data_IF_029700895930
#
_entry.id   IF_029700895930
#
_cell.length_a   1.000
_cell.length_b   1.000
_cell.length_c   1.000
_cell.angle_alpha   90.00
_cell.angle_beta   90.00
_cell.angle_gamma   90.00
#
_symmetry.space_group_name_H-M   'P 1'
#
loop_
_entity.id
_entity.type
_entity.pdbx_description
1 polymer ?
#
# COMPACT_ATOMS: atom_id res chain seq x y z
N UNK A 1 38.20 -13.27 49.03
CA UNK A 1 37.67 -12.36 48.02
C UNK A 1 36.49 -12.83 47.17
N UNK A 2 35.35 -12.74 47.43
CA UNK A 2 34.30 -13.32 46.23
C UNK A 2 33.93 -12.35 45.23
N UNK A 3 34.29 -13.01 43.87
CA UNK A 3 33.91 -12.36 42.47
C UNK A 3 32.59 -12.48 42.23
N UNK A 4 31.99 -11.45 42.24
CA UNK A 4 30.69 -10.90 41.82
C UNK A 4 30.85 -10.92 40.18
N UNK A 5 30.61 -11.95 39.76
CA UNK A 5 30.32 -12.46 38.54
C UNK A 5 28.86 -11.31 37.97
N UNK A 6 28.79 -9.93 37.34
CA UNK A 6 27.45 -9.74 37.01
C UNK A 6 27.33 -9.53 35.50
N UNK A 7 26.51 -10.59 35.53
CA UNK A 7 25.65 -10.88 33.95
C UNK A 7 25.26 -9.77 33.64
N UNK A 8 25.15 -9.20 32.12
CA UNK A 8 24.87 -7.96 31.51
C UNK A 8 24.24 -8.74 30.70
N UNK A 9 22.47 -9.27 31.14
CA UNK A 9 21.97 -9.74 29.65
C UNK A 9 21.54 -8.61 28.86
N UNK A 10 22.04 -8.19 27.93
CA UNK A 10 22.03 -7.34 26.32
C UNK A 10 20.77 -7.78 25.96
N UNK A 11 19.45 -7.51 26.49
CA UNK A 11 18.37 -7.80 25.50
C UNK A 11 18.35 -6.95 24.37
N UNK A 12 18.64 -7.67 23.77
CA UNK A 12 18.62 -7.14 22.07
C UNK A 12 16.98 -7.14 21.71
N UNK A 13 16.50 -6.00 21.53
CA UNK A 13 15.26 -5.42 20.80
C UNK A 13 15.46 -5.77 19.46
N UNK A 14 15.20 -7.39 19.47
CA UNK A 14 14.99 -7.08 17.70
C UNK A 14 13.72 -6.16 17.15
N UNK A 15 14.12 -5.18 16.65
CA UNK A 15 13.17 -4.07 16.09
C UNK A 15 12.47 -5.28 14.88
N UNK A 16 10.90 -5.93 15.24
CA UNK A 16 10.06 -6.15 14.78
C UNK A 16 9.70 -5.00 13.28
N UNK A 17 10.45 -5.56 12.39
CA UNK A 17 10.48 -4.87 10.97
C UNK A 17 8.99 -5.29 10.61
N UNK A 18 8.36 -4.96 9.39
CA UNK A 18 7.03 -5.19 8.70
C UNK A 18 7.51 -6.49 8.04
N UNK A 19 7.58 -7.74 7.97
CA UNK A 19 7.89 -8.95 7.79
C UNK A 19 6.42 -9.76 7.05
N UNK A 20 6.75 -9.42 6.29
CA UNK A 20 5.79 -10.46 5.07
C UNK A 20 5.35 -11.95 5.51
N UNK A 21 6.57 -12.48 6.14
CA UNK A 21 6.52 -13.88 6.29
C UNK A 21 6.08 -13.96 7.49
N UNK A 22 5.63 -13.33 8.75
CA UNK A 22 4.98 -12.84 9.65
C UNK A 22 3.08 -12.67 9.50
N UNK A 23 3.26 -12.06 8.11
CA UNK A 23 1.60 -11.74 7.67
C UNK A 23 0.81 -12.91 7.26
N UNK A 24 1.97 -13.89 6.93
CA UNK A 24 1.90 -15.21 5.69
C UNK A 24 1.09 -16.10 7.23
N UNK A 25 1.63 -16.19 8.38
CA UNK A 25 1.55 -16.85 9.48
C UNK A 25 0.11 -16.59 10.25
N UNK A 26 -0.34 -15.12 9.90
CA UNK A 26 -1.75 -15.23 10.28
C UNK A 26 -2.83 -16.23 9.47
N UNK A 27 -3.78 -16.54 10.60
CA UNK A 27 -4.38 -18.15 10.18
C UNK A 27 -5.41 -17.06 9.09
N UNK A 28 -5.49 -17.98 7.88
CA UNK A 28 -6.80 -18.10 6.90
C UNK A 28 -7.99 -17.82 7.53
N UNK A 29 -8.91 -17.50 7.68
CA UNK A 29 -10.35 -17.45 8.62
C UNK A 29 -11.09 -18.41 6.57
N UNK A 30 -11.56 -19.56 6.70
CA UNK A 30 -12.14 -19.59 5.36
C UNK A 30 -13.81 -19.02 5.11
N UNK A 31 -14.34 -18.51 6.58
CA UNK A 31 -15.12 -17.96 6.19
C UNK A 31 -15.24 -16.55 5.84
N UNK A 32 -14.18 -15.76 5.72
CA UNK A 32 -13.22 -15.08 5.14
C UNK A 32 -13.02 -14.63 3.99
N UNK A 33 -12.21 -15.75 3.37
CA UNK A 33 -12.52 -16.41 2.00
C UNK A 33 -14.13 -16.87 1.20
N UNK A 34 -14.73 -17.39 1.92
CA UNK A 34 -15.97 -17.86 1.09
C UNK A 34 -16.65 -16.31 1.28
N UNK A 35 -17.03 -15.07 1.99
CA UNK A 35 -17.59 -13.83 1.51
C UNK A 35 -17.19 -13.11 0.73
N UNK A 36 -15.79 -13.03 0.43
CA UNK A 36 -15.20 -12.88 -0.57
C UNK A 36 -15.23 -13.43 -2.15
N UNK A 37 -15.41 -14.17 -1.81
CA UNK A 37 -15.84 -15.28 -3.28
C UNK A 37 -17.25 -14.72 -3.20
N UNK A 38 -18.07 -14.31 -2.44
CA UNK A 38 -19.56 -14.56 -2.84
C UNK A 38 -19.37 -12.79 -3.48
N UNK A 39 -18.57 -12.29 -3.20
CA UNK A 39 -18.24 -10.43 -3.21
C UNK A 39 -17.85 -10.27 -4.30
N UNK A 40 -16.95 -11.12 -4.91
CA UNK A 40 -16.63 -11.53 -6.56
C UNK A 40 -17.48 -11.92 -7.46
N UNK A 41 -18.20 -12.71 -6.82
CA UNK A 41 -19.08 -13.48 -7.52
C UNK A 41 -20.45 -12.49 -8.13
N UNK A 42 -20.41 -12.08 -7.32
CA UNK A 42 -21.74 -10.80 -7.22
C UNK A 42 -21.44 -9.45 -7.93
N UNK A 43 -20.27 -9.19 -7.60
CA UNK A 43 -19.61 -8.30 -8.29
C UNK A 43 -18.88 -8.64 -9.81
N UNK A 44 -18.83 -9.57 -9.89
CA UNK A 44 -18.48 -10.18 -11.63
C UNK A 44 -20.28 -9.60 -12.34
N UNK A 45 -21.20 -10.10 -11.60
CA UNK A 45 -22.17 -9.94 -12.28
C UNK A 45 -22.89 -9.00 -12.36
N UNK A 46 -22.72 -7.75 -11.85
CA UNK A 46 -23.06 -6.64 -12.07
C UNK A 46 -22.18 -6.07 -12.63
N UNK A 47 -20.88 -6.48 -12.77
CA UNK A 47 -20.23 -5.56 -13.54
C UNK A 47 -18.92 -6.64 -14.49
N UNK A 48 -20.35 -6.92 -15.59
CA UNK A 48 -19.91 -7.88 -17.19
C UNK A 48 -18.93 -7.80 -17.58
N UNK A 49 -18.28 -6.40 -17.94
CA UNK A 49 -16.72 -5.74 -18.37
C UNK A 49 -15.48 -6.43 -17.61
N UNK A 50 -15.71 -6.39 -16.41
CA UNK A 50 -14.75 -6.85 -15.39
C UNK A 50 -14.55 -8.39 -15.60
N UNK A 51 -13.41 -9.30 -15.59
CA UNK A 51 -13.18 -10.62 -15.52
C UNK A 51 -12.34 -10.95 -14.14
N UNK A 52 -12.62 -12.27 -14.27
CA UNK A 52 -12.13 -12.63 -12.82
C UNK A 52 -10.70 -12.56 -12.15
N UNK A 53 -9.88 -12.87 -13.22
CA UNK A 53 -8.59 -12.61 -13.22
C UNK A 53 -7.74 -11.14 -13.27
N UNK A 54 -9.18 -9.87 -13.25
CA UNK A 54 -8.94 -8.61 -13.38
C UNK A 54 -9.44 -8.30 -11.96
N UNK A 55 -9.62 -8.90 -10.91
CA UNK A 55 -10.26 -8.83 -9.45
C UNK A 55 -9.51 -9.51 -8.68
N UNK A 56 -8.65 -8.62 -7.22
CA UNK A 56 -8.08 -9.06 -6.60
C UNK A 56 -8.46 -8.30 -5.06
N UNK A 57 -8.98 -9.16 -3.93
CA UNK A 57 -9.47 -8.77 -2.75
C UNK A 57 -8.63 -9.32 -1.78
N UNK A 58 -7.93 -8.50 -0.86
CA UNK A 58 -7.61 -9.07 0.71
C UNK A 58 -8.46 -8.06 2.05
N UNK A 59 -8.51 -9.05 2.84
CA UNK A 59 -9.27 -8.40 3.88
C UNK A 59 -8.64 -8.78 5.41
N UNK A 60 -8.09 -8.23 6.11
CA UNK A 60 -7.80 -9.16 7.52
C UNK A 60 -8.53 -8.17 8.80
N UNK A 61 -9.29 -9.33 9.43
CA UNK A 61 -10.27 -8.92 10.76
C UNK A 61 -9.36 -8.44 11.51
N UNK A 62 -9.25 -6.88 12.22
CA UNK A 62 -8.87 -6.54 13.55
C UNK A 62 -9.94 -6.56 14.33
N UNK A 63 -10.62 -6.33 14.36
CA UNK A 63 -11.91 -6.29 15.37
C UNK A 63 -11.03 -6.77 17.00
N UNK A 64 -10.24 -8.02 16.96
CA UNK A 64 -9.76 -8.30 17.81
C UNK A 64 -8.46 -8.58 17.59
N UNK A 65 -7.32 -7.76 18.59
CA UNK A 65 -6.08 -7.37 17.90
C UNK A 65 -5.16 -8.55 18.08
N UNK A 66 -6.29 -9.32 19.12
CA UNK A 66 -5.21 -10.66 19.75
C UNK A 66 -5.82 -11.70 18.84
N UNK A 67 -6.60 -11.92 18.15
CA UNK A 67 -7.01 -13.11 17.09
C UNK A 67 -7.16 -12.82 15.65
N UNK A 68 -6.09 -11.93 15.11
CA UNK A 68 -6.08 -11.88 13.46
C UNK A 68 -5.85 -12.96 13.10
N UNK A 69 -7.17 -12.22 11.81
CA UNK A 69 -7.67 -13.71 10.80
C UNK A 69 -6.96 -12.36 9.43
N UNK A 70 -7.33 -13.50 7.98
CA UNK A 70 -6.92 -12.83 6.84
C UNK A 70 -7.89 -13.93 5.80
N UNK A 71 -8.23 -13.18 5.25
CA UNK A 71 -8.42 -13.91 3.69
C UNK A 71 -8.48 -13.46 2.53
N UNK A 72 -8.56 -13.89 1.39
CA UNK A 72 -8.27 -12.85 0.31
C UNK A 72 -9.24 -14.02 -1.02
N UNK A 73 -9.11 -13.13 -2.24
CA UNK A 73 -9.74 -13.33 -3.15
C UNK A 73 -8.78 -13.25 -4.27
N UNK A 74 -8.12 -14.26 -4.70
CA UNK A 74 -6.53 -14.22 -5.60
C UNK A 74 -5.49 -12.71 -5.25
N UNK A 75 -5.10 -12.69 -3.76
CA UNK A 75 -4.05 -12.04 -3.22
C UNK A 75 -2.94 -12.12 -3.66
N UNK A 76 -2.64 -13.08 -4.49
CA UNK A 76 -1.38 -13.30 -4.24
C UNK A 76 -0.99 -12.47 -6.12
N UNK A 77 -2.06 -12.56 -6.50
CA UNK A 77 -2.05 -12.19 -7.86
C UNK A 77 -1.45 -10.98 -8.37
N UNK A 78 -0.35 -10.78 -8.94
CA UNK A 78 0.26 -9.44 -9.35
C UNK A 78 -0.35 -8.38 -10.02
N UNK A 79 -0.76 -7.03 -9.68
CA UNK A 79 -1.34 -6.38 -10.62
C UNK A 79 -0.53 -5.04 -10.59
N UNK A 80 -0.65 -4.09 -11.45
CA UNK A 80 -0.37 -2.54 -11.18
C UNK A 80 -0.80 -1.68 -10.09
N UNK A 81 -0.13 -1.31 -9.65
CA UNK A 81 -0.88 -0.80 -8.14
C UNK A 81 -1.34 1.00 -7.93
N UNK A 82 -0.72 1.34 -9.44
CA UNK A 82 -0.61 2.75 -9.47
C UNK A 82 -0.52 3.62 -8.04
N UNK A 83 -1.13 4.30 -7.75
CA UNK A 83 -0.85 5.31 -6.33
C UNK A 83 -0.81 4.53 -5.54
N UNK A 84 -1.30 3.70 -5.22
CA UNK A 84 -1.01 2.51 -4.21
C UNK A 84 -0.04 2.19 -3.51
N UNK A 85 1.47 2.63 -4.61
CA UNK A 85 2.46 1.70 -4.47
C UNK A 85 3.36 2.89 -3.47
N UNK A 86 2.50 4.37 -3.29
CA UNK A 86 3.09 5.01 -2.96
C UNK A 86 3.08 4.57 -0.94
N UNK A 87 2.58 4.03 -0.60
CA UNK A 87 2.08 3.53 0.88
C UNK A 87 3.91 3.04 1.26
N UNK A 88 4.55 1.94 0.10
CA UNK A 88 6.24 1.68 -0.32
C UNK A 88 6.51 3.02 -0.17
N UNK A 89 6.74 4.04 -0.77
CA UNK A 89 7.64 5.10 -0.88
C UNK A 89 7.17 5.84 0.66
N UNK A 90 6.08 5.86 1.19
CA UNK A 90 6.12 6.25 2.85
C UNK A 90 6.80 5.68 3.82
N UNK A 91 6.88 4.57 3.63
CA UNK A 91 7.22 3.46 4.63
C UNK A 91 8.75 3.47 4.16
N UNK A 92 9.05 3.30 3.63
CA UNK A 92 11.02 4.01 3.43
C UNK A 92 11.20 5.34 3.35
N UNK A 93 10.47 6.14 3.59
CA UNK A 93 11.05 7.55 3.77
C UNK A 93 11.51 7.21 5.01
N UNK A 94 10.07 6.81 6.17
CA UNK A 94 10.36 6.72 7.33
C UNK A 94 11.85 5.92 7.93
N UNK A 95 11.64 4.75 7.16
CA UNK A 95 12.92 3.37 7.06
C UNK A 95 14.46 4.00 7.42
N UNK A 96 14.51 4.80 6.38
CA UNK A 96 15.57 5.63 5.67
C UNK A 96 16.08 6.79 6.70
N UNK A 97 14.94 7.20 7.88
CA UNK A 97 14.91 8.40 8.46
C UNK A 97 15.02 9.82 7.70
N UNK A 98 14.84 9.78 6.54
CA UNK A 98 14.45 10.85 5.95
C UNK A 98 13.47 11.92 6.05
N UNK A 99 12.49 11.72 6.68
CA UNK A 99 10.86 12.16 6.93
C UNK A 99 11.08 13.76 7.30
N UNK A 100 12.39 14.13 7.65
CA UNK A 100 12.59 15.15 7.91
C UNK A 100 13.44 16.34 7.40
N UNK A 101 14.30 15.48 6.31
CA UNK A 101 14.77 16.31 5.57
C UNK A 101 14.25 17.37 4.91
N UNK A 102 14.86 18.45 4.34
CA UNK A 102 13.80 20.13 3.79
C UNK A 102 12.98 19.20 3.05
N UNK A 103 12.05 20.21 2.77
CA UNK A 103 10.66 19.90 2.01
C UNK A 103 9.82 18.64 2.06
N UNK A 104 10.94 17.29 2.52
CA UNK A 104 10.12 16.24 2.40
C UNK A 104 8.80 16.10 3.20
N UNK A 105 8.52 16.27 4.22
CA UNK A 105 7.22 16.40 5.07
C UNK A 105 5.95 16.87 4.50
N UNK A 106 6.28 18.23 3.87
CA UNK A 106 5.39 19.20 2.53
C UNK A 106 5.06 17.47 1.82
N UNK A 107 6.24 17.43 0.83
CA UNK A 107 5.95 16.21 -0.21
C UNK A 107 5.24 14.81 0.33
N UNK A 108 6.04 14.12 1.66
CA UNK A 108 4.61 12.94 1.94
C UNK A 108 3.41 13.56 2.51
N UNK A 109 2.96 14.11 2.68
CA UNK A 109 1.34 14.98 2.77
C UNK A 109 1.04 15.40 1.14
N UNK A 110 1.62 15.72 0.35
CA UNK A 110 0.89 15.86 -1.04
C UNK A 110 0.70 14.93 -1.36
N UNK A 111 2.04 13.56 -1.55
CA UNK A 111 1.86 12.65 -2.01
C UNK A 111 0.76 11.71 -1.35
N UNK A 112 0.27 11.58 -0.58
CA UNK A 112 -0.57 10.93 0.33
C UNK A 112 -1.96 11.95 0.44
N UNK A 113 -2.06 12.90 0.75
CA UNK A 113 -3.26 13.33 0.86
C UNK A 113 -3.81 13.39 -0.60
N UNK A 114 -3.40 14.03 -1.64
CA UNK A 114 -3.79 14.29 -3.21
C UNK A 114 -3.03 13.63 -4.08
N UNK A 115 -2.63 12.33 -4.01
CA UNK A 115 -1.77 11.86 -4.65
C UNK A 115 -0.93 12.29 -5.84
N UNK A 116 0.18 13.34 -5.17
CA UNK A 116 0.38 14.52 -6.09
C UNK A 116 1.65 13.14 -6.29
N UNK A 117 2.30 13.59 -7.89
CA UNK A 117 3.19 13.05 -8.72
C UNK A 117 4.07 13.10 -8.66
N UNK A 118 4.37 14.86 -8.75
CA UNK A 118 5.34 15.48 -8.59
C UNK A 118 6.20 15.41 -7.28
N UNK A 119 5.46 15.16 -6.36
CA UNK A 119 5.66 15.37 -4.42
C UNK A 119 6.21 13.99 -5.01
N UNK A 120 5.55 12.71 -5.42
CA UNK A 120 6.34 11.26 -5.26
C UNK A 120 7.30 11.26 -6.12
N UNK A 121 7.31 11.75 -7.11
CA UNK A 121 9.15 11.76 -7.92
C UNK A 121 10.14 11.97 -7.00
N UNK A 122 9.65 13.39 -6.49
CA UNK A 122 10.65 13.86 -5.85
C UNK A 122 11.14 13.23 -3.90
N UNK A 123 10.17 12.35 -3.50
CA UNK A 123 10.50 11.55 -2.47
C UNK A 123 10.94 10.59 -3.14
N UNK A 124 10.64 9.87 -4.59
CA UNK A 124 11.65 8.70 -4.48
C UNK A 124 13.08 9.24 -5.09
N UNK A 125 13.12 10.48 -5.57
CA UNK A 125 14.46 10.74 -5.84
C UNK A 125 15.45 11.19 -4.99
N UNK A 126 14.57 11.47 -3.73
CA UNK A 126 15.59 11.78 -1.91
C UNK A 126 15.96 10.24 -1.59
N UNK A 127 14.80 9.05 -1.53
CA UNK A 127 14.92 7.98 -1.04
C UNK A 127 16.37 6.84 -1.94
N UNK A 128 15.94 7.23 -3.03
CA UNK A 128 16.76 6.64 -3.96
C UNK A 128 18.69 7.20 -4.34
N UNK A 129 18.23 8.37 -3.69
CA UNK A 129 19.51 9.12 -4.09
C UNK A 129 20.11 9.19 -5.78
N UNK A 130 18.60 9.40 -6.60
CA UNK A 130 18.78 9.59 -8.00
C UNK A 130 18.53 10.87 -8.04
N UNK A 131 17.88 11.39 -9.28
CA UNK A 131 17.17 12.17 -10.26
C UNK A 131 16.68 11.83 -12.14
N UNK A 132 15.43 12.32 -12.20
CA UNK A 132 16.06 11.80 -13.64
C UNK A 132 16.97 12.73 -14.39
N UNK A 133 16.48 12.68 -15.72
CA UNK A 133 17.39 13.11 -16.62
C UNK A 133 17.96 12.49 -18.37
N UNK A 134 18.46 12.57 -18.54
CA UNK A 134 18.95 12.06 -19.94
C UNK A 134 19.18 10.66 -19.50
N UNK A 135 19.22 9.96 -20.97
CA UNK A 135 19.56 8.29 -21.38
C UNK A 135 21.25 8.21 -20.42
N UNK A 136 21.09 6.98 -19.62
CA UNK A 136 22.61 6.68 -19.55
C UNK A 136 23.06 5.90 -20.18
N UNK A 137 24.16 5.04 -20.08
CA UNK A 137 24.55 4.46 -21.20
C UNK A 137 25.28 2.80 -19.97
N UNK A 138 25.86 2.07 -20.47
CA UNK A 138 25.94 0.40 -19.53
C UNK A 138 26.11 0.57 -18.27
N UNK A 139 27.20 0.90 -17.65
CA UNK A 139 27.36 0.93 -16.36
C UNK A 139 26.66 2.11 -15.49
N UNK A 140 26.59 3.28 -15.75
CA UNK A 140 25.54 4.07 -15.34
C UNK A 140 24.54 3.99 -15.24
N UNK A 141 23.61 3.40 -16.38
CA UNK A 141 22.38 2.84 -16.14
C UNK A 141 22.28 1.64 -14.92
N UNK A 142 23.16 0.60 -14.98
CA UNK A 142 22.99 -0.14 -13.76
C UNK A 142 23.25 0.45 -12.69
N UNK A 143 24.06 1.31 -12.12
CA UNK A 143 23.97 2.14 -11.32
C UNK A 143 22.29 2.44 -10.41
N UNK A 144 22.08 3.54 -11.27
CA UNK A 144 20.99 4.08 -11.47
C UNK A 144 19.50 3.32 -10.78
N UNK A 145 19.64 2.02 -12.16
CA UNK A 145 18.49 0.69 -11.68
C UNK A 145 18.48 0.83 -10.20
N UNK A 146 19.92 0.24 -9.38
CA UNK A 146 20.52 -0.53 -8.42
C UNK A 146 19.96 0.59 -7.37
N UNK A 147 19.94 2.19 -7.47
CA UNK A 147 19.84 2.71 -6.06
C UNK A 147 18.16 3.23 -6.19
N UNK A 148 17.52 2.74 -7.72
CA UNK A 148 16.25 3.11 -7.76
C UNK A 148 15.22 2.32 -6.76
N UNK A 149 15.92 0.91 -7.20
CA UNK A 149 15.40 -0.46 -6.64
C UNK A 149 15.70 0.12 -5.14
N UNK A 150 15.75 0.79 -4.08
CA UNK A 150 16.35 0.62 -2.70
C UNK A 150 15.06 0.03 -1.85
N UNK A 151 13.31 0.19 -2.44
CA UNK A 151 12.05 -0.21 -1.89
C UNK A 151 12.24 -1.49 -1.83
N UNK A 152 12.45 -1.97 -2.99
CA UNK A 152 12.51 -3.67 -3.24
C UNK A 152 13.63 -4.00 -2.39
N UNK A 153 14.92 -3.34 -2.05
CA UNK A 153 16.34 -4.05 -1.63
C UNK A 153 15.91 -4.49 -0.16
N UNK A 154 14.68 -2.93 -0.02
CA UNK A 154 14.50 -2.99 2.07
C UNK A 154 13.97 -4.67 2.21
N UNK A 155 12.53 -4.74 1.58
CA UNK A 155 11.17 -5.29 1.28
C UNK A 155 11.42 -6.83 1.07
N UNK A 156 12.73 -6.83 0.23
CA UNK A 156 12.40 -8.78 0.01
C UNK A 156 13.19 -9.97 0.54
N UNK A 157 14.20 -9.22 1.74
CA UNK A 157 14.49 -10.05 2.71
C UNK A 157 13.23 -10.28 3.66
N UNK A 158 12.73 -8.95 3.63
CA UNK A 158 11.46 -9.69 4.19
C UNK A 158 10.09 -10.47 3.82
N UNK A 159 10.42 -10.78 2.82
CA UNK A 159 9.92 -12.30 1.94
C UNK A 159 8.39 -10.99 1.07
N UNK A 160 9.01 -9.39 0.95
CA UNK A 160 7.48 -9.22 -0.16
C UNK A 160 8.46 -9.45 -1.77
N UNK A 161 7.37 -9.61 -1.99
CA UNK A 161 7.52 -9.91 -3.79
C UNK A 161 6.71 -8.96 -4.58
N UNK A 162 7.38 -7.86 -4.64
CA UNK A 162 7.01 -6.37 -5.03
C UNK A 162 8.54 -5.57 -5.87
N UNK A 163 7.75 -4.71 -7.03
CA UNK A 163 8.38 -3.83 -7.80
C UNK A 163 7.99 -2.37 -6.77
N UNK A 164 8.71 -1.96 -6.82
CA UNK A 164 8.42 -0.18 -6.27
C UNK A 164 9.37 0.58 -6.22
N UNK A 165 9.92 1.03 -8.25
CA UNK A 165 11.24 1.54 -8.20
C UNK A 165 10.68 3.00 -9.89
N UNK A 166 9.67 2.52 -10.07
CA UNK A 166 8.98 3.35 -11.36
C UNK A 166 8.55 5.01 -10.39
N UNK A 167 8.61 5.63 -10.90
CA UNK A 167 7.82 7.08 -10.67
C UNK A 167 6.85 7.14 -11.25
N UNK A 168 5.87 8.04 -10.72
CA UNK A 168 4.66 7.62 -11.45
C UNK A 168 4.76 9.46 -12.69
N UNK A 169 3.95 9.19 -13.95
CA UNK A 169 4.28 9.97 -14.88
C UNK A 169 2.79 10.70 -14.85
N UNK A 170 2.69 11.74 -15.21
CA UNK A 170 1.37 12.22 -16.10
C UNK A 170 1.71 12.47 -17.30
N UNK A 171 2.43 12.48 -17.90
CA UNK A 171 2.84 12.35 -19.54
C UNK A 171 3.67 11.25 -19.70
N UNK A 172 4.13 10.67 -18.86
CA UNK A 172 4.85 9.07 -19.22
C UNK A 172 6.09 9.67 -18.84
N UNK A 173 7.29 8.30 -18.62
CA UNK A 173 8.31 8.79 -18.61
C UNK A 173 9.33 9.36 -19.18
N UNK A 174 10.72 10.08 -19.37
CA UNK A 174 11.61 10.29 -20.13
C UNK A 174 13.28 9.88 -19.56
N UNK A 175 14.15 9.99 -20.87
CA UNK A 175 15.14 9.34 -20.92
C UNK A 175 15.71 7.79 -19.57
N UNK A 176 16.39 8.24 -18.50
CA UNK A 176 16.86 7.03 -17.86
C UNK A 176 15.86 6.82 -17.11
N UNK A 177 14.73 7.84 -16.70
CA UNK A 177 13.75 6.72 -16.03
C UNK A 177 12.91 5.89 -17.47
N UNK A 178 12.74 6.21 -18.35
CA UNK A 178 12.71 5.03 -19.37
C UNK A 178 13.04 3.75 -19.50
N UNK A 179 14.19 4.18 -19.33
CA UNK A 179 15.05 2.78 -19.73
C UNK A 179 15.15 1.57 -18.49
N UNK A 180 14.92 2.77 -17.31
CA UNK A 180 14.57 2.07 -15.80
C UNK A 180 12.95 0.76 -16.04
N UNK A 181 12.46 1.40 -16.60
CA UNK A 181 11.06 0.52 -16.51
C UNK A 181 11.32 -0.54 -17.83
N UNK A 182 11.94 -0.36 -18.55
CA UNK A 182 12.64 -1.17 -19.51
C UNK A 182 11.70 -1.68 -20.80
N UNK A 183 12.22 -1.96 -22.09
CA UNK A 183 11.09 -1.57 -23.32
C UNK A 183 9.83 -2.75 -23.25
N UNK A 184 9.98 -3.80 -22.39
CA UNK A 184 8.53 -4.31 -22.20
C UNK A 184 7.71 -4.10 -20.34
N UNK A 185 8.40 -2.76 -20.45
CA UNK A 185 7.69 -3.12 -19.11
C UNK A 185 7.75 -3.47 -17.86
N UNK A 186 8.98 -4.00 -17.49
CA UNK A 186 9.22 -5.40 -16.79
C UNK A 186 9.72 -4.64 -15.57
N UNK A 187 9.89 -3.60 -15.45
CA UNK A 187 10.70 -2.66 -14.01
C UNK A 187 9.34 -1.94 -13.89
N UNK A 188 8.14 -1.76 -14.10
CA UNK A 188 7.37 -1.16 -13.82
C UNK A 188 6.44 -1.56 -12.73
N UNK A 189 5.98 -0.50 -11.98
CA UNK A 189 5.52 -1.13 -10.57
C UNK A 189 4.77 -1.95 -10.23
N UNK A 190 4.90 -3.55 -9.39
CA UNK A 190 3.80 -3.99 -9.32
C UNK A 190 3.61 -5.13 -7.73
N UNK A 191 2.78 -5.49 -7.44
CA UNK A 191 2.34 -5.64 -6.26
C UNK A 191 1.08 -6.38 -6.14
N UNK A 192 0.69 -7.32 -5.21
CA UNK A 192 -0.42 -7.95 -4.79
C UNK A 192 -1.08 -7.42 -3.57
N UNK A 193 -2.45 -7.43 -3.40
CA UNK A 193 -3.38 -6.92 -2.49
C UNK A 193 -2.78 -7.59 -1.00
N UNK A 194 -2.36 -8.67 -1.04
CA UNK A 194 -1.64 -9.52 0.25
C UNK A 194 -0.57 -8.81 0.46
N UNK A 195 0.21 -8.20 -0.36
CA UNK A 195 1.40 -7.68 0.36
C UNK A 195 1.06 -5.98 0.53
N UNK A 196 0.40 -5.74 0.17
CA UNK A 196 -0.11 -4.23 0.42
C UNK A 196 -0.96 -4.39 1.85
N UNK A 197 -1.71 -4.76 1.76
CA UNK A 197 -2.56 -5.11 3.16
C UNK A 197 -1.51 -5.64 4.44
N UNK A 198 -0.36 -6.61 3.96
CA UNK A 198 0.76 -6.67 5.10
C UNK A 198 1.01 -5.33 5.41
N UNK A 199 1.74 -3.91 4.71
CA UNK A 199 2.08 -2.92 4.70
C UNK A 199 1.11 -2.49 5.58
N UNK A 200 -0.04 -2.01 5.16
CA UNK A 200 -1.08 -1.76 5.98
C UNK A 200 -1.15 -1.94 7.09
N UNK A 201 -1.13 -3.44 7.70
CA UNK A 201 -1.55 -4.10 8.77
C UNK A 201 -0.11 -3.41 9.69
N UNK A 202 1.03 -3.47 9.61
CA UNK A 202 2.10 -3.26 10.46
C UNK A 202 1.80 -1.79 10.83
N UNK A 203 1.65 -0.75 9.53
CA UNK A 203 1.52 0.58 10.07
C UNK A 203 0.49 0.63 11.01
N UNK A 204 -0.77 -0.14 11.12
CA UNK A 204 -1.71 0.25 11.77
C UNK A 204 -1.24 -0.57 13.25
N UNK A 205 -0.33 -1.65 13.17
CA UNK A 205 0.37 -2.21 14.36
C UNK A 205 1.11 -1.21 15.15
N UNK A 206 1.45 -0.27 14.39
CA UNK A 206 2.42 0.68 15.25
C UNK A 206 4.12 -0.15 15.04
N UNK A 207 4.15 -1.21 13.88
CA UNK A 207 5.48 -2.03 13.46
C UNK A 207 6.25 -1.87 12.17
N UNK A 208 5.66 -1.01 11.34
CA UNK A 208 5.92 -0.47 9.93
C UNK A 208 7.43 -0.56 9.68
N UNK A 209 7.90 0.72 11.10
CA UNK A 209 9.29 1.05 11.07
C UNK A 209 9.68 1.33 12.78
N UNK A 210 9.26 2.09 12.94
CA UNK A 210 8.91 2.01 14.81
C UNK A 210 7.16 2.68 14.59
N UNK A 211 7.06 2.49 16.60
CA UNK A 211 6.11 3.77 16.57
C UNK A 211 5.56 4.47 16.44
N UNK A 212 6.34 5.39 16.48
CA UNK A 212 6.43 6.75 16.48
C UNK A 212 6.76 7.00 14.74
N UNK A 213 7.16 6.31 13.97
CA UNK A 213 6.66 6.14 12.26
C UNK A 213 5.51 6.12 11.76
N UNK A 214 5.19 4.45 12.36
CA UNK A 214 3.99 4.40 12.01
C UNK A 214 2.88 5.10 12.68
N UNK A 215 3.00 5.54 13.66
CA UNK A 215 2.00 6.82 14.12
C UNK A 215 2.00 7.82 13.26
N UNK A 216 2.95 8.66 12.62
CA UNK A 216 2.99 9.56 11.46
C UNK A 216 2.38 9.23 10.08
N UNK A 217 2.55 7.75 10.02
CA UNK A 217 1.94 7.36 8.54
C UNK A 217 0.89 7.05 8.91
N UNK A 218 0.17 6.73 10.23
CA UNK A 218 -1.47 7.60 10.19
C UNK A 218 -2.32 8.46 10.21
N UNK A 219 -0.87 9.02 10.48
CA UNK A 219 -1.98 10.77 10.51
C UNK A 219 -1.68 11.42 9.04
N UNK A 220 -1.02 11.04 7.96
CA UNK A 220 -0.80 11.21 6.51
C UNK A 220 -2.14 10.60 5.89
N UNK A 221 -2.55 9.38 6.27
CA UNK A 221 -3.38 8.41 5.82
C UNK A 221 -4.79 8.85 6.02
N UNK A 222 -5.29 9.45 7.08
CA UNK A 222 -6.26 9.86 7.39
C UNK A 222 -7.27 10.43 6.80
N UNK A 223 -8.34 9.97 6.42
CA UNK A 223 -9.59 10.07 5.31
C UNK A 223 -10.46 10.66 6.43
N UNK A 224 -10.94 12.17 6.76
CA UNK A 224 -12.04 12.44 7.49
C UNK A 224 -13.06 12.16 6.49
N UNK A 225 -14.20 11.80 6.85
CA UNK A 225 -15.32 11.49 5.81
C UNK A 225 -16.67 12.56 6.10
N UNK A 226 -16.79 13.10 6.85
CA UNK A 226 -17.19 14.34 7.39
C UNK A 226 -17.09 15.51 7.25
N UNK A 227 -15.57 16.07 6.26
CA UNK A 227 -15.24 17.45 6.27
C UNK A 227 -15.56 17.26 4.81
N UNK A 228 -15.85 18.24 4.01
CA UNK A 228 -16.38 18.81 2.60
C UNK A 228 -14.75 19.01 2.04
N UNK A 229 -14.27 17.90 1.00
CA UNK A 229 -12.83 18.56 0.53
C UNK A 229 -13.43 18.69 -1.02
N UNK A 230 -12.37 20.04 -1.41
CA UNK A 230 -12.45 20.45 -2.88
C UNK A 230 -11.51 19.72 -3.74
N UNK A 231 -10.69 19.12 -3.21
CA UNK A 231 -9.97 18.63 -4.04
C UNK A 231 -10.16 16.46 -4.42
N UNK A 232 -9.83 16.04 -5.16
CA UNK A 232 -10.01 14.81 -5.50
C UNK A 232 -9.64 14.01 -3.81
N UNK A 233 -10.71 13.72 -3.52
CA UNK A 233 -10.66 13.01 -1.96
C UNK A 233 -10.54 11.55 -2.00
N UNK A 234 -9.71 10.98 -2.62
CA UNK A 234 -9.60 9.45 -2.60
C UNK A 234 -10.57 8.94 -1.73
N UNK A 235 -11.72 9.29 -1.08
CA UNK A 235 -13.29 8.75 -0.60
C UNK A 235 -14.49 8.52 -1.36
N UNK A 236 -15.04 9.15 -2.28
CA UNK A 236 -15.80 9.21 -3.43
C UNK A 236 -14.63 8.73 -4.43
N UNK A 237 -16.17 8.12 -4.97
CA UNK A 237 -15.48 6.09 -5.65
C UNK A 237 -14.54 5.38 -5.43
N UNK A 238 -14.00 5.47 -4.31
CA UNK A 238 -13.33 4.38 -3.55
C UNK A 238 -14.17 3.82 -2.49
N UNK A 239 -13.37 2.99 -1.76
CA UNK A 239 -13.67 2.08 -0.46
C UNK A 239 -14.60 3.15 0.31
N UNK A 240 -14.02 4.20 0.41
CA UNK A 240 -15.05 5.09 1.64
C UNK A 240 -16.00 5.50 1.09
N UNK A 241 -16.76 5.43 -0.01
CA UNK A 241 -17.94 6.08 -0.32
C UNK A 241 -18.92 4.94 0.37
N UNK A 242 -18.96 3.66 0.35
CA UNK A 242 -19.94 2.73 0.41
C UNK A 242 -20.05 2.78 2.66
N UNK A 243 -19.12 3.55 3.01
CA UNK A 243 -18.84 3.71 4.65
C UNK A 243 -20.05 4.36 5.10
N UNK A 244 -20.53 3.57 6.35
CA UNK A 244 -21.55 4.25 7.35
C UNK A 244 -20.77 5.37 7.98
N UNK A 245 -21.99 6.43 7.90
CA UNK A 245 -21.65 7.67 8.72
C UNK A 245 -21.07 6.85 10.42
N UNK A 246 -20.31 8.08 10.82
CA UNK A 246 -19.51 7.82 12.04
C UNK A 246 -18.09 6.44 11.53
N UNK A 247 -18.00 6.23 10.73
CA UNK A 247 -16.71 5.12 10.63
C UNK A 247 -15.10 6.03 10.35
N UNK A 248 -14.49 5.33 10.40
CA UNK A 248 -13.20 5.99 10.66
C UNK A 248 -12.14 5.60 9.27
N UNK A 249 -11.93 6.10 8.53
CA UNK A 249 -10.77 5.37 7.14
C UNK A 249 -9.29 6.22 7.32
N UNK A 250 -8.31 4.98 6.63
CA UNK A 250 -6.81 5.63 6.68
C UNK A 250 -6.78 4.53 5.21
N UNK A 251 -6.70 5.46 4.61
CA UNK A 251 -6.74 5.02 3.15
C UNK A 251 -5.27 5.59 2.02
N UNK A 252 -5.43 4.60 0.70
CA UNK A 252 -4.79 5.37 -0.13
C UNK A 252 -5.17 4.29 -1.62
N UNK A 253 -5.86 5.19 -2.11
CA UNK A 253 -6.02 4.85 -3.49
C UNK A 253 -5.02 5.07 -4.47
N UNK A 254 -5.48 4.44 -5.52
CA UNK A 254 -4.54 4.22 -6.91
C UNK A 254 -5.48 4.25 -8.52
N UNK A 255 -5.42 4.96 -9.31
CA UNK A 255 -5.96 4.88 -10.56
C UNK A 255 -5.46 5.39 -11.47
N UNK A 256 -5.56 4.83 -12.57
CA UNK A 256 -5.08 5.21 -14.41
C UNK A 256 -6.19 4.53 -14.80
N UNK A 257 -6.10 5.13 -16.30
CA UNK A 257 -7.18 4.43 -17.27
C UNK A 257 -6.74 2.77 -17.75
N UNK A 258 -6.18 2.18 -16.64
CA UNK A 258 -6.29 0.65 -17.01
C UNK A 258 -6.93 0.28 -15.44
N UNK A 259 -6.56 0.68 -14.24
CA UNK A 259 -6.98 0.19 -12.98
C UNK A 259 -7.45 0.95 -11.94
N UNK A 260 -8.37 0.62 -11.05
CA UNK A 260 -8.71 1.68 -9.78
C UNK A 260 -8.55 0.70 -9.12
N UNK A 261 -7.94 0.87 -7.87
CA UNK A 261 -7.18 0.53 -6.54
C UNK A 261 -7.64 1.25 -5.47
N UNK A 262 -7.89 0.32 -4.49
CA UNK A 262 -7.69 0.89 -3.26
C UNK A 262 -6.66 -0.16 -1.88
N UNK A 263 -6.92 0.51 -1.06
CA UNK A 263 -6.06 0.11 0.68
C UNK A 263 -6.39 0.76 1.41
N UNK A 264 -7.60 0.36 1.97
CA UNK A 264 -8.07 0.88 3.49
C UNK A 264 -8.09 0.05 4.66
N UNK A 265 -7.53 0.76 6.03
CA UNK A 265 -8.06 0.07 7.44
C UNK A 265 -9.15 1.24 7.40
N UNK A 266 -10.06 0.70 8.43
CA UNK A 266 -11.63 1.25 8.27
C UNK A 266 -12.21 0.56 9.90
N UNK A 267 -12.34 1.60 10.51
CA UNK A 267 -13.06 1.22 12.02
C UNK A 267 -14.67 1.70 12.20
N UNK A 268 -15.33 0.81 11.88
CA UNK A 268 -17.41 0.75 11.81
C UNK A 268 -17.56 1.28 13.36
N UNK A 269 -18.63 1.94 13.35
CA UNK A 269 -19.57 2.38 14.11
C UNK A 269 -20.32 1.09 15.59
N UNK A 270 -19.95 0.28 14.86
CA UNK A 270 -20.23 -1.12 16.01
C UNK A 270 -19.33 -2.07 16.29
N UNK A 271 -17.96 -1.41 15.97
CA UNK A 271 -16.67 -1.29 16.77
C UNK A 271 -15.58 -2.65 15.49
N UNK A 272 -16.32 -3.19 14.78
CA UNK A 272 -15.35 -3.93 13.46
C UNK A 272 -14.28 -3.09 13.15
N UNK A 273 -13.08 -3.55 12.92
CA UNK A 273 -11.82 -3.26 12.69
C UNK A 273 -11.19 -4.03 11.18
N UNK A 274 -11.03 -3.49 10.40
CA UNK A 274 -11.05 -4.10 9.41
C UNK A 274 -9.64 -3.57 8.21
N UNK A 275 -8.78 -4.32 7.32
CA UNK A 275 -8.19 -3.97 6.34
C UNK A 275 -8.59 -4.57 5.06
N UNK A 276 -8.95 -3.77 4.14
CA UNK A 276 -9.22 -4.13 2.88
C UNK A 276 -8.60 -3.49 1.88
N UNK A 277 -7.98 -4.25 1.35
CA UNK A 277 -7.63 -3.96 -0.47
C UNK A 277 -7.83 -4.46 -1.06
N UNK A 278 -8.25 -3.77 -2.74
CA UNK A 278 -8.97 -3.78 -3.96
C UNK A 278 -8.28 -3.60 -4.90
N UNK A 279 -8.04 -4.76 -5.58
CA UNK A 279 -7.18 -4.31 -7.00
C UNK A 279 -8.21 -4.76 -8.24
N UNK A 280 -8.83 -3.68 -9.37
CA UNK A 280 -8.96 -4.01 -10.44
C UNK A 280 -8.07 -3.43 -11.87
N UNK A 281 -8.25 -4.31 -12.74
CA UNK A 281 -8.05 -3.53 -14.32
C UNK A 281 -9.08 -3.83 -15.24
N UNK A 282 -9.39 -3.06 -15.98
CA UNK A 282 -10.03 -3.32 -17.82
C UNK A 282 -11.09 -2.95 -17.16
N UNK A 283 -11.58 -2.04 -16.13
CA UNK A 283 -12.86 -1.53 -15.62
C UNK A 283 -12.49 0.12 -14.94
N UNK A 284 -11.36 0.81 -15.28
CA UNK A 284 -11.40 1.69 -14.41
C UNK A 284 -12.05 3.05 -14.42
N UNK A 285 -12.82 3.03 -15.40
CA UNK A 285 -13.54 3.93 -15.98
C UNK A 285 -15.13 4.12 -15.18
N UNK A 286 -15.52 2.75 -14.98
CA UNK A 286 -16.26 2.54 -13.86
C UNK A 286 -16.35 3.19 -12.04
N UNK A 287 -16.57 4.37 -12.03
CA UNK A 287 -16.45 4.86 -10.87
C UNK A 287 -17.06 4.45 -9.46
N UNK A 288 -17.80 3.45 -9.95
CA UNK A 288 -18.88 2.58 -9.11
C UNK A 288 -18.54 1.46 -8.67
N UNK A 289 -17.58 0.98 -9.22
CA UNK A 289 -16.84 -0.22 -8.96
C UNK A 289 -16.46 -0.24 -7.45
N UNK A 290 -15.83 0.25 -7.12
CA UNK A 290 -14.98 -0.08 -5.61
C UNK A 290 -16.13 0.49 -4.82
N UNK A 291 -17.13 1.36 -4.73
CA UNK A 291 -17.70 1.40 -3.94
C UNK A 291 -19.02 0.37 -3.59
N UNK A 292 -19.23 -0.34 -5.03
CA UNK A 292 -20.29 -1.69 -5.18
C UNK A 292 -19.59 -2.53 -4.15
N UNK A 293 -17.86 -2.66 -4.43
CA UNK A 293 -17.06 -4.01 -3.58
C UNK A 293 -17.13 -3.73 -2.30
N UNK A 294 -17.36 -1.97 -1.79
CA UNK A 294 -17.16 -1.86 -0.16
C UNK A 294 -18.38 -2.47 -0.06
N UNK A 295 -19.52 -2.43 -0.28
CA UNK A 295 -20.97 -2.08 -0.11
C UNK A 295 -21.46 -3.58 0.29
N UNK A 296 -21.08 -4.40 -0.53
CA UNK A 296 -21.10 -5.94 -0.61
C UNK A 296 -20.77 -6.65 0.30
N UNK A 297 -18.75 -6.06 0.80
CA UNK A 297 -17.89 -6.57 1.80
C UNK A 297 -18.71 -6.07 2.76
N UNK A 298 -19.15 -4.81 3.12
CA UNK A 298 -20.34 -5.03 4.55
C UNK A 298 -21.64 -5.60 4.43
N UNK A 299 -21.82 -5.93 3.76
CA UNK A 299 -23.26 -6.91 4.12
C UNK A 299 -23.03 -8.41 4.07
N UNK A 300 -21.84 -8.81 3.47
CA UNK A 300 -21.44 -9.84 4.39
C UNK A 300 -20.50 -9.91 5.58
N UNK A 301 -20.71 -8.60 6.08
CA UNK A 301 -19.90 -8.31 7.48
C UNK A 301 -20.99 -8.72 8.64
#
# INVERSE_FOLDING_TARGET
MRIRIVVVTFLVAVSAFADYREFKDFPVDPSIETKLRHVAEATLKDFPKLKADDLAITMIDLTNMSTISRGDYHGDAPFYPASVVKLFFLAETFHQKKENVPDVPRALGEMIHVSDNDATAYILDVISDTSSGPELDGRALRKFIEKRSVVNQWLKPLGYDISAMAKPWSFGPFGRDVQLVGPNRENRNRATTNAVASMMLWIVRGRAVSPESSKAMMELLNRPLDVPRKDENQVKEFLGESLPAGSKLWSKAGWTSEVRNDAAYIELPNGRKFILVVFTRGTADDVKLLPAIGAKVLGEM
#
